data_IF_297284860096
#
_entry.id   IF_297284860096
#
_cell.length_a   1.000
_cell.length_b   1.000
_cell.length_c   1.000
_cell.angle_alpha   90.00
_cell.angle_beta   90.00
_cell.angle_gamma   90.00
#
_symmetry.space_group_name_H-M   'P 1'
#
loop_
_entity.id
_entity.type
_entity.pdbx_description
1 polymer ?
#
# COMPACT_ATOMS: atom_id res chain seq x y z
N UNK A 1 -20.50 -16.39 -11.52
CA UNK A 1 -19.01 -16.07 -12.40
C UNK A 1 -18.17 -15.90 -11.53
N UNK A 2 -17.48 -17.34 -11.59
CA UNK A 2 -16.00 -17.25 -10.63
C UNK A 2 -15.23 -16.05 -11.24
N UNK A 3 -14.32 -15.37 -10.62
CA UNK A 3 -13.20 -14.85 -11.41
C UNK A 3 -11.67 -15.07 -10.94
N UNK A 4 -10.91 -14.92 -11.85
CA UNK A 4 -9.70 -14.94 -11.34
C UNK A 4 -8.90 -14.51 -11.79
N UNK A 5 -7.89 -13.83 -11.09
CA UNK A 5 -7.04 -12.57 -11.16
C UNK A 5 -5.23 -13.23 -10.98
N UNK A 6 -4.91 -12.91 -12.47
CA UNK A 6 -3.06 -13.46 -12.39
C UNK A 6 -2.96 -11.97 -12.48
N UNK A 7 -1.42 -11.58 -11.32
CA UNK A 7 -0.44 -10.72 -11.53
C UNK A 7 0.78 -10.82 -12.13
N UNK A 8 1.48 -10.91 -12.96
CA UNK A 8 2.18 -11.74 -14.22
C UNK A 8 3.34 -10.96 -13.65
N UNK A 9 4.49 -11.20 -12.78
CA UNK A 9 6.08 -10.35 -12.16
C UNK A 9 7.22 -11.45 -12.92
N UNK A 10 8.15 -11.24 -13.65
CA UNK A 10 9.02 -11.29 -14.12
C UNK A 10 10.45 -11.10 -13.10
N UNK A 11 11.45 -11.49 -13.00
CA UNK A 11 12.25 -11.05 -11.90
C UNK A 11 13.48 -10.75 -12.29
N UNK A 12 13.65 -10.75 -13.77
CA UNK A 12 14.48 -10.18 -14.30
C UNK A 12 14.19 -9.00 -15.45
N UNK A 13 14.84 -7.65 -15.41
CA UNK A 13 14.22 -6.95 -16.08
C UNK A 13 15.58 -6.35 -16.53
N UNK A 14 15.57 -5.61 -17.91
CA UNK A 14 16.78 -5.52 -19.02
C UNK A 14 16.69 -3.72 -18.97
N UNK A 15 15.49 -3.30 -19.00
CA UNK A 15 15.41 -1.56 -19.00
C UNK A 15 15.36 -0.66 -18.26
N UNK A 16 15.14 -1.15 -17.02
CA UNK A 16 15.22 -0.85 -15.66
C UNK A 16 15.21 -2.38 -14.70
N UNK A 17 16.58 -1.99 -13.86
CA UNK A 17 16.59 -3.12 -12.86
C UNK A 17 15.45 -3.56 -12.52
N UNK A 18 14.78 -4.50 -12.70
CA UNK A 18 13.48 -5.35 -11.90
C UNK A 18 12.59 -4.14 -12.06
N UNK A 19 11.99 -3.96 -12.93
CA UNK A 19 10.27 -2.94 -13.00
C UNK A 19 9.97 -3.22 -12.27
N UNK A 20 9.33 -4.64 -11.75
CA UNK A 20 7.88 -4.84 -11.39
C UNK A 20 8.40 -5.36 -9.38
N UNK A 21 9.54 -4.68 -9.35
CA UNK A 21 9.98 -4.39 -7.92
C UNK A 21 10.63 -2.99 -8.03
N UNK A 22 10.20 -2.11 -8.66
CA UNK A 22 10.23 -0.90 -7.92
C UNK A 22 9.08 0.15 -7.16
N UNK A 23 9.42 0.40 -6.44
CA UNK A 23 8.92 1.10 -5.33
C UNK A 23 8.09 2.17 -5.41
N UNK A 24 6.75 2.32 -6.11
CA UNK A 24 5.82 3.22 -5.85
C UNK A 24 4.93 3.46 -4.51
N UNK A 25 5.32 4.85 -4.39
CA UNK A 25 4.22 5.78 -2.80
C UNK A 25 4.88 4.78 -1.98
N UNK A 26 6.22 4.33 -1.75
CA UNK A 26 6.54 3.52 -0.43
C UNK A 26 5.88 1.81 -0.33
N UNK A 27 5.80 1.47 -1.58
CA UNK A 27 5.51 -0.09 -1.99
C UNK A 27 5.85 -0.50 -3.22
N UNK A 28 6.34 -1.89 -3.52
CA UNK A 28 6.31 -2.87 -4.50
C UNK A 28 5.33 -2.57 -5.84
N UNK A 29 5.74 -2.34 -6.97
CA UNK A 29 4.34 -2.09 -7.76
C UNK A 29 3.95 -3.84 -7.84
N UNK A 30 4.99 -4.45 -7.98
CA UNK A 30 3.39 -5.76 -7.88
C UNK A 30 2.78 -6.19 -6.43
N UNK A 31 3.47 -5.92 -5.56
CA UNK A 31 2.51 -6.14 -4.20
C UNK A 31 1.46 -5.03 -4.29
N UNK A 32 1.62 -3.93 -5.00
CA UNK A 32 0.45 -2.90 -4.79
C UNK A 32 -0.40 -3.43 -5.92
N UNK A 33 -0.55 -4.23 -6.74
CA UNK A 33 -1.14 -4.80 -7.29
C UNK A 33 -1.59 -5.72 -6.94
N UNK A 34 -1.17 -6.63 -6.92
CA UNK A 34 -2.05 -8.10 -5.70
C UNK A 34 -2.54 -7.04 -4.66
N UNK A 35 -2.40 -6.22 -4.31
CA UNK A 35 -2.99 -5.66 -3.06
C UNK A 35 -4.18 -4.98 -3.81
N UNK A 36 -4.35 -4.48 -4.73
CA UNK A 36 -5.61 -3.42 -5.14
C UNK A 36 -6.74 -4.42 -5.85
N UNK A 37 -6.15 -6.13 -6.55
CA UNK A 37 -6.76 -7.33 -6.87
C UNK A 37 -7.60 -7.65 -5.70
N UNK A 38 -7.00 -7.83 -4.03
CA UNK A 38 -7.70 -8.20 -3.19
C UNK A 38 -9.12 -7.24 -2.60
N UNK A 39 -8.26 -5.80 -2.45
CA UNK A 39 -9.41 -4.95 -1.88
C UNK A 39 -10.53 -4.65 -3.03
N UNK A 40 -10.31 -4.83 -4.54
CA UNK A 40 -11.72 -4.63 -4.92
C UNK A 40 -12.50 -5.42 -4.73
N UNK A 41 -12.38 -6.48 -4.34
CA UNK A 41 -13.49 -7.49 -4.08
C UNK A 41 -14.41 -7.88 -5.27
N UNK A 42 -13.92 -8.21 -6.46
CA UNK A 42 -14.19 -8.62 -7.83
C UNK A 42 -13.30 -10.06 -8.19
N UNK A 43 -13.41 -10.45 -7.43
CA UNK A 43 -11.95 -11.94 -7.76
C UNK A 43 -12.45 -13.12 -6.40
N UNK A 44 -12.75 -13.87 -7.47
CA UNK A 44 -12.88 -15.13 -5.88
C UNK A 44 -11.14 -15.63 -5.82
N UNK A 45 -10.25 -15.53 -6.67
CA UNK A 45 -8.82 -15.62 -6.56
C UNK A 45 -7.76 -14.89 -7.03
N UNK A 46 -6.89 -14.69 -6.54
CA UNK A 46 -6.05 -13.70 -6.64
C UNK A 46 -4.15 -14.75 -6.64
N UNK A 47 -3.93 -14.31 -7.87
CA UNK A 47 -2.72 -15.39 -8.20
C UNK A 47 -1.19 -14.66 -8.59
N UNK A 48 -0.27 -14.69 -8.02
CA UNK A 48 1.14 -14.08 -8.18
C UNK A 48 1.90 -15.35 -9.27
N UNK A 49 2.05 -15.18 -10.74
CA UNK A 49 2.52 -15.72 -11.27
C UNK A 49 4.18 -14.82 -11.48
N UNK A 50 5.24 -15.90 -10.74
CA UNK A 50 6.50 -15.40 -10.94
C UNK A 50 7.11 -16.83 -10.90
N UNK A 51 8.94 -16.52 -12.01
CA UNK A 51 9.72 -17.57 -11.59
C UNK A 51 10.74 -17.19 -10.80
N UNK A 52 10.35 -16.07 -9.45
CA UNK A 52 11.51 -15.70 -8.70
C UNK A 52 11.34 -15.80 -7.12
N UNK A 53 12.14 -17.05 -6.90
CA UNK A 53 12.01 -17.04 -5.10
C UNK A 53 11.98 -15.88 -4.54
N UNK A 54 12.69 -14.68 -4.82
CA UNK A 54 12.97 -13.42 -3.99
C UNK A 54 11.28 -12.84 -4.00
N UNK A 55 10.56 -12.55 -5.40
CA UNK A 55 9.30 -12.10 -5.32
C UNK A 55 8.48 -13.18 -4.87
N UNK A 56 7.66 -14.93 -4.67
CA UNK A 56 7.66 -15.10 -4.07
C UNK A 56 7.74 -15.29 -2.57
N UNK A 57 8.89 -14.68 -1.70
CA UNK A 57 8.92 -14.65 -0.70
C UNK A 57 8.64 -13.44 0.05
N UNK A 58 8.56 -12.13 -1.09
CA UNK A 58 7.87 -10.92 -1.17
C UNK A 58 6.99 -10.73 -0.67
N UNK A 59 6.05 -11.59 -1.53
CA UNK A 59 4.58 -11.84 -1.28
C UNK A 59 3.74 -12.75 -0.53
N UNK A 60 4.81 -13.34 0.48
CA UNK A 60 3.80 -14.75 1.63
C UNK A 60 3.12 -14.11 2.44
N UNK A 61 2.99 -13.31 2.74
CA UNK A 61 2.46 -12.69 3.71
C UNK A 61 0.99 -11.90 3.31
N UNK A 62 0.62 -12.15 1.74
CA UNK A 62 -0.53 -11.79 0.89
C UNK A 62 -1.40 -12.80 0.93
N UNK A 63 -2.98 -12.92 1.20
CA UNK A 63 -3.60 -14.20 0.87
C UNK A 63 -3.99 -14.17 -0.86
N UNK A 64 -2.37 -14.52 -1.55
CA UNK A 64 -3.05 -14.87 -2.67
C UNK A 64 -2.03 -16.37 -3.03
N UNK A 65 -2.86 -17.24 -4.42
CA UNK A 65 -2.00 -18.43 -4.51
C UNK A 65 -0.96 -17.95 -5.49
N UNK A 66 0.24 -19.14 -5.79
CA UNK A 66 1.61 -19.10 -6.19
C UNK A 66 1.64 -19.83 -7.91
N UNK A 67 1.38 -18.90 -8.87
CA UNK A 67 1.74 -19.76 -10.31
C UNK A 67 3.82 -19.79 -10.28
N UNK A 68 4.47 -20.64 -10.23
CA UNK A 68 5.67 -20.54 -10.35
C UNK A 68 5.59 -20.97 -12.00
N UNK A 69 5.88 -20.30 -12.73
CA UNK A 69 6.19 -20.71 -14.05
C UNK A 69 7.26 -20.52 -14.58
N UNK A 70 7.41 -21.76 -15.69
CA UNK A 70 8.24 -22.06 -16.48
C UNK A 70 9.11 -21.09 -16.88
N UNK A 71 10.42 -20.75 -16.95
CA UNK A 71 11.85 -19.88 -16.88
C UNK A 71 11.69 -19.22 -17.81
N UNK A 72 11.33 -20.53 -18.98
CA UNK A 72 11.36 -20.37 -20.58
C UNK A 72 10.32 -19.15 -20.72
N UNK A 73 9.23 -18.86 -20.32
CA UNK A 73 8.27 -18.54 -20.49
C UNK A 73 8.57 -16.40 -19.88
N UNK A 74 9.77 -16.99 -18.86
CA UNK A 74 10.00 -15.50 -18.32
C UNK A 74 10.78 -14.81 -19.37
N UNK A 75 10.92 -14.85 -20.52
CA UNK A 75 11.71 -14.30 -22.18
C UNK A 75 10.81 -13.09 -22.43
N UNK A 76 11.60 -12.49 -23.29
CA UNK A 76 11.30 -11.20 -24.22
C UNK A 76 10.97 -11.90 -25.39
N UNK A 77 10.92 -13.04 -25.45
CA UNK A 77 10.40 -13.91 -26.52
C UNK A 77 9.02 -14.13 -25.92
N UNK A 78 8.30 -14.70 -25.34
CA UNK A 78 7.23 -14.99 -24.56
C UNK A 78 6.60 -14.03 -24.82
N UNK A 79 4.82 -14.03 -25.98
CA UNK A 79 4.54 -13.11 -25.67
C UNK A 79 3.51 -12.80 -25.26
N UNK A 80 2.40 -11.67 -24.62
CA UNK A 80 1.17 -12.12 -24.01
C UNK A 80 -0.07 -12.69 -24.09
N UNK A 81 -0.09 -13.87 -25.17
CA UNK A 81 -0.87 -14.09 -25.10
C UNK A 81 -0.88 -15.85 -24.59
N UNK A 82 0.62 -15.77 -24.98
CA UNK A 82 1.41 -17.54 -24.40
C UNK A 82 1.59 -17.75 -22.54
N UNK A 83 1.47 -16.21 -22.40
CA UNK A 83 1.91 -15.76 -21.28
C UNK A 83 0.87 -16.41 -20.40
N UNK A 84 -0.48 -15.40 -20.79
CA UNK A 84 -1.50 -15.60 -20.30
C UNK A 84 -2.74 -17.23 -20.78
N UNK A 85 -1.96 -17.55 -21.57
CA UNK A 85 -2.32 -19.13 -21.54
C UNK A 85 -2.07 -19.96 -20.87
N UNK A 86 -0.54 -19.99 -20.28
CA UNK A 86 0.00 -20.59 -19.49
C UNK A 86 -0.53 -20.17 -17.61
N UNK A 87 -1.20 -18.94 -17.47
CA UNK A 87 -2.05 -18.59 -16.53
C UNK A 87 -3.33 -19.62 -16.18
N UNK A 88 -4.17 -19.17 -17.34
CA UNK A 88 -5.54 -19.75 -17.54
C UNK A 88 -5.48 -21.04 -17.03
N UNK A 89 -4.43 -21.92 -17.92
CA UNK A 89 -4.13 -23.23 -17.78
C UNK A 89 -3.94 -24.20 -16.68
N UNK A 90 -3.69 -23.43 -15.75
CA UNK A 90 -2.54 -23.37 -14.50
C UNK A 90 -3.63 -23.47 -12.96
N UNK A 91 -4.76 -22.86 -13.34
CA UNK A 91 -5.98 -22.38 -12.83
C UNK A 91 -7.52 -22.25 -13.01
N UNK A 92 -7.35 -24.23 -12.94
CA UNK A 92 -9.23 -24.10 -14.03
C UNK A 92 -10.09 -24.29 -13.52
N UNK A 93 -11.15 -23.98 -14.33
CA UNK A 93 -12.86 -23.68 -13.51
C UNK A 93 -13.23 -22.04 -13.10
N UNK A 94 -12.05 -21.26 -14.11
CA UNK A 94 -12.36 -19.71 -13.87
C UNK A 94 -13.78 -19.30 -14.94
N UNK A 95 -14.57 -18.62 -14.74
CA UNK A 95 -15.72 -18.28 -15.88
C UNK A 95 -14.93 -17.11 -16.22
N UNK A 96 -14.60 -16.14 -15.77
CA UNK A 96 -13.53 -15.02 -16.20
C UNK A 96 -11.91 -14.99 -15.41
N UNK A 97 -11.44 -14.64 -16.72
CA UNK A 97 -9.80 -14.59 -15.77
C UNK A 97 -9.57 -13.31 -16.83
N UNK A 98 -8.51 -12.93 -15.50
CA UNK A 98 -8.41 -11.40 -15.84
C UNK A 98 -6.74 -11.00 -15.42
N UNK A 99 -5.86 -10.87 -16.55
CA UNK A 99 -4.44 -10.18 -16.07
C UNK A 99 -4.26 -9.03 -16.12
N UNK A 100 -3.98 -8.58 -15.12
CA UNK A 100 -3.24 -7.14 -14.30
C UNK A 100 -2.33 -6.90 -14.11
N UNK A 101 -1.69 -6.20 -14.98
CA UNK A 101 -0.08 -5.72 -15.05
C UNK A 101 0.05 -4.40 -14.31
N UNK A 102 1.20 -4.87 -13.26
CA UNK A 102 1.40 -3.94 -12.33
C UNK A 102 2.60 -2.81 -12.69
N UNK A 103 2.81 -2.54 -13.93
CA UNK A 103 3.38 -1.64 -14.49
C UNK A 103 2.40 -0.51 -14.58
N UNK A 104 1.05 -0.91 -14.61
CA UNK A 104 -0.32 0.26 -14.88
C UNK A 104 -0.65 0.37 -13.17
N UNK A 105 -0.04 1.02 -12.49
CA UNK A 105 -0.07 1.08 -10.62
C UNK A 105 -1.63 2.23 -10.76
N UNK A 106 -2.47 2.76 -11.35
CA UNK A 106 -3.52 3.35 -11.29
C UNK A 106 -4.73 2.33 -11.82
N UNK A 107 -4.31 1.44 -12.45
CA UNK A 107 -5.47 0.75 -12.37
C UNK A 107 -5.86 -0.11 -11.65
N UNK A 108 -7.13 0.50 -10.07
CA UNK A 108 -6.67 0.53 -8.97
C UNK A 108 -7.93 -0.42 -8.56
N UNK A 109 -8.62 -0.93 -7.20
CA UNK A 109 -9.27 -1.76 -6.88
C UNK A 109 -10.42 -1.42 -7.06
N UNK A 110 -10.84 -0.09 -7.71
CA UNK A 110 -12.08 0.52 -7.96
C UNK A 110 -12.25 0.13 -9.74
N UNK A 111 -11.14 0.67 -10.31
CA UNK A 111 -11.00 0.44 -11.72
C UNK A 111 -11.21 -0.95 -11.88
N UNK A 112 -10.13 -2.14 -11.13
CA UNK A 112 -10.84 -3.22 -11.32
C UNK A 112 -12.26 -3.97 -11.02
N UNK A 113 -12.98 -3.52 -10.08
CA UNK A 113 -14.32 -3.50 -9.60
C UNK A 113 -15.43 -3.07 -11.04
N UNK A 114 -14.55 -2.26 -11.31
CA UNK A 114 -15.83 -1.28 -12.51
C UNK A 114 -15.64 -2.24 -13.95
N UNK A 115 -14.20 -2.60 -14.14
CA UNK A 115 -13.56 -3.46 -15.15
C UNK A 115 -14.76 -4.92 -15.49
N UNK A 116 -14.29 -5.71 -14.28
CA UNK A 116 -15.29 -6.65 -13.95
C UNK A 116 -17.09 -6.26 -14.19
N UNK A 117 -17.36 -5.65 -13.75
CA UNK A 117 -18.92 -5.28 -13.40
C UNK A 117 -19.01 -5.09 -15.09
N UNK A 118 -18.66 -4.42 -15.44
CA UNK A 118 -19.00 -3.98 -17.10
C UNK A 118 -18.66 -5.30 -18.24
N UNK A 119 -17.66 -6.15 -18.22
CA UNK A 119 -17.68 -7.41 -18.67
C UNK A 119 -18.68 -8.48 -17.65
N UNK A 120 -18.88 -8.78 -16.73
CA UNK A 120 -20.21 -9.61 -16.47
C UNK A 120 -21.41 -8.69 -16.68
N UNK A 121 -21.49 -7.46 -17.48
CA UNK A 121 -22.75 -6.91 -17.52
C UNK A 121 -23.28 -6.96 -19.41
N UNK A 122 -22.05 -7.03 -19.87
CA UNK A 122 -22.61 -7.13 -21.34
C UNK A 122 -22.07 -9.00 -21.75
N UNK A 123 -23.27 -9.42 -21.53
CA UNK A 123 -23.45 -10.72 -22.11
C UNK A 123 -22.56 -11.67 -23.21
N UNK A 124 -23.26 -10.65 -24.47
CA UNK A 124 -22.56 -11.21 -25.64
C UNK A 124 -21.12 -10.50 -26.00
N UNK A 125 -20.48 -10.17 -25.30
CA UNK A 125 -18.70 -9.94 -24.90
C UNK A 125 -18.55 -11.13 -24.41
N UNK A 126 -17.30 -11.00 -25.53
CA UNK A 126 -16.37 -12.50 -25.06
C UNK A 126 -14.82 -11.76 -24.05
N UNK A 127 -14.66 -10.61 -24.09
CA UNK A 127 -13.11 -10.49 -23.33
C UNK A 127 -13.46 -8.80 -23.03
N UNK A 128 -12.81 -8.06 -22.13
CA UNK A 128 -12.24 -7.05 -22.17
C UNK A 128 -10.70 -6.59 -22.59
N UNK A 129 -10.83 -5.83 -22.99
CA UNK A 129 -9.35 -4.87 -23.31
C UNK A 129 -9.58 -3.28 -22.57
N UNK A 130 -8.58 -2.90 -22.22
CA UNK A 130 -8.62 -1.61 -21.12
C UNK A 130 -8.12 -0.83 -22.48
N UNK A 131 -8.27 0.14 -22.90
CA UNK A 131 -8.05 1.32 -23.50
C UNK A 131 -8.16 2.82 -23.09
N UNK A 132 -7.54 3.49 -24.01
CA UNK A 132 -7.59 4.91 -23.98
C UNK A 132 -8.25 5.47 -25.05
N UNK A 133 -8.90 6.11 -25.25
CA UNK A 133 -9.75 7.31 -26.43
C UNK A 133 -9.20 8.63 -26.12
N UNK A 134 -8.51 9.00 -27.68
CA UNK A 134 -7.68 10.37 -27.71
C UNK A 134 -7.76 10.66 -29.23
N UNK A 135 -7.77 12.03 -29.51
CA UNK A 135 -7.76 12.94 -30.67
C UNK A 135 -6.22 13.52 -30.82
N UNK A 136 -5.31 12.48 -31.78
CA UNK A 136 -4.19 13.07 -32.41
C UNK A 136 -3.82 13.81 -33.34
N UNK A 137 -2.88 14.66 -33.41
CA UNK A 137 -2.11 15.22 -34.73
C UNK A 137 -1.23 14.18 -35.11
N UNK A 138 -1.42 13.46 -36.00
CA UNK A 138 -0.45 12.41 -36.18
C UNK A 138 0.29 12.54 -37.48
N UNK A 139 1.29 12.19 -37.15
CA UNK A 139 2.71 12.14 -38.10
C UNK A 139 2.62 11.03 -39.29
N UNK A 140 2.98 10.46 -40.26
CA UNK A 140 3.17 9.28 -40.64
C UNK A 140 3.95 9.39 -41.81
N UNK A 141 5.34 8.47 -41.57
CA UNK A 141 6.39 8.83 -42.21
C UNK A 141 6.81 10.05 -42.85
N UNK A 142 7.09 11.32 -41.69
CA UNK A 142 7.30 12.60 -41.97
C UNK A 142 6.11 13.41 -42.34
N UNK A 143 4.86 12.88 -42.73
CA UNK A 143 3.92 14.02 -43.13
C UNK A 143 2.55 13.62 -42.10
N UNK A 144 1.92 15.01 -41.83
CA UNK A 144 1.38 15.05 -41.46
C UNK A 144 -0.03 14.28 -41.56
N UNK A 145 -0.75 13.72 -40.84
CA UNK A 145 -2.06 12.90 -41.46
C UNK A 145 -2.96 13.45 -41.94
N UNK A 146 -3.28 14.91 -41.33
CA UNK A 146 -4.36 15.97 -41.93
C UNK A 146 -3.75 16.57 -42.99
N UNK A 147 -2.88 16.48 -43.65
CA UNK A 147 -2.24 17.06 -44.76
C UNK A 147 -1.54 18.74 -44.95
N UNK A 148 -1.08 19.17 -45.86
CA UNK A 148 -0.23 19.98 -45.43
C UNK A 148 -1.05 21.51 -45.89
N UNK A 149 -1.97 21.16 -45.91
CA UNK A 149 -2.68 22.19 -46.82
C UNK A 149 -3.52 23.17 -45.09
N UNK A 150 -4.16 22.45 -44.19
CA UNK A 150 -4.75 23.45 -43.01
C UNK A 150 -4.86 22.41 -41.85
N UNK A 151 -4.36 22.87 -40.61
CA UNK A 151 -4.06 22.21 -39.44
C UNK A 151 -5.52 22.31 -39.03
N UNK A 152 -6.11 21.17 -38.98
CA UNK A 152 -7.52 20.50 -38.07
C UNK A 152 -7.59 20.98 -36.68
N UNK A 153 -8.76 21.79 -36.40
CA UNK A 153 -9.20 21.92 -34.70
C UNK A 153 -8.61 20.39 -33.97
N UNK A 154 -8.30 20.87 -32.94
CA UNK A 154 -8.95 19.50 -31.86
C UNK A 154 -10.00 18.74 -31.96
N UNK A 155 -11.31 19.31 -32.07
CA UNK A 155 -12.34 18.63 -32.21
C UNK A 155 -13.48 18.26 -33.29
N UNK A 156 -12.46 18.58 -34.40
CA UNK A 156 -12.46 18.13 -35.47
C UNK A 156 -11.94 17.02 -36.04
N UNK A 157 -10.96 16.38 -35.14
CA UNK A 157 -9.95 14.99 -34.98
C UNK A 157 -10.72 14.01 -34.96
N UNK A 158 -10.40 12.86 -35.64
CA UNK A 158 -11.57 11.74 -35.21
C UNK A 158 -10.18 10.76 -33.61
N UNK A 159 -11.49 10.01 -32.72
CA UNK A 159 -10.83 9.80 -32.21
C UNK A 159 -10.27 8.28 -32.45
N UNK A 160 -8.78 7.99 -31.60
CA UNK A 160 -8.19 6.76 -31.83
C UNK A 160 -8.46 6.41 -30.52
N UNK A 161 -8.34 4.79 -30.68
CA UNK A 161 -8.20 3.82 -29.54
C UNK A 161 -7.43 3.38 -29.21
N UNK A 162 -6.16 3.38 -28.40
CA UNK A 162 -5.34 2.73 -28.22
C UNK A 162 -5.25 1.94 -26.85
N UNK A 163 -5.15 0.68 -27.01
CA UNK A 163 -4.45 -0.32 -26.30
C UNK A 163 -3.65 0.15 -25.17
N UNK A 164 -4.32 0.13 -23.80
CA UNK A 164 -3.76 0.70 -22.75
C UNK A 164 -2.26 -0.23 -22.45
N UNK A 165 -2.17 -1.47 -22.40
CA UNK A 165 -1.46 -2.98 -22.23
C UNK A 165 -1.62 -2.73 -20.51
N UNK A 166 -2.51 -2.97 -20.03
CA UNK A 166 -2.72 -2.71 -18.65
C UNK A 166 -3.32 -3.60 -17.99
N UNK A 167 -4.82 -4.14 -19.01
CA UNK A 167 -5.79 -5.22 -18.12
C UNK A 167 -6.74 -5.56 -19.28
N UNK A 168 -6.81 -6.97 -18.96
CA UNK A 168 -7.39 -8.05 -20.03
C UNK A 168 -7.65 -9.03 -19.06
N UNK A 169 -9.02 -9.02 -20.04
CA UNK A 169 -9.99 -9.89 -19.29
C UNK A 169 -10.55 -11.05 -20.48
N UNK A 170 -10.91 -12.11 -20.31
CA UNK A 170 -11.16 -12.91 -21.34
C UNK A 170 -12.72 -14.09 -20.73
N UNK A 171 -13.41 -14.60 -20.63
CA UNK A 171 -14.73 -14.99 -20.24
C UNK A 171 -13.96 -16.94 -21.03
N UNK A 172 -14.26 -17.99 -20.13
CA UNK A 172 -13.69 -19.02 -20.02
C UNK A 172 -15.31 -19.56 -21.23
N UNK A 173 -15.14 -20.65 -22.41
CA UNK A 173 -16.23 -21.04 -23.00
C UNK A 173 -15.84 -22.22 -21.94
N UNK A 174 -17.04 -22.85 -22.13
CA UNK A 174 -17.55 -24.15 -21.30
C UNK A 174 -16.36 -25.53 -21.07
N UNK A 175 -15.25 -25.19 -22.00
CA UNK A 175 -14.68 -26.71 -22.79
C UNK A 175 -12.85 -26.29 -22.30
N UNK A 176 -12.37 -25.09 -22.59
CA UNK A 176 -11.19 -24.92 -22.79
C UNK A 176 -10.90 -23.59 -22.13
N UNK A 177 -9.69 -23.57 -21.84
CA UNK A 177 -9.34 -22.08 -21.45
C UNK A 177 -9.03 -21.12 -22.21
N UNK A 178 -8.97 -19.44 -22.44
CA UNK A 178 -8.62 -18.49 -22.98
C UNK A 178 -7.17 -19.07 -23.16
N UNK A 179 -6.73 -18.73 -24.85
CA UNK A 179 -5.45 -19.04 -25.13
C UNK A 179 -4.79 -17.75 -25.70
N UNK A 180 -5.38 -16.43 -25.38
CA UNK A 180 -5.39 -15.26 -25.83
C UNK A 180 -5.93 -14.33 -24.77
N UNK A 181 -5.39 -12.82 -24.90
CA UNK A 181 -6.00 -11.53 -24.15
C UNK A 181 -6.87 -11.24 -24.14
N UNK A 182 -7.65 -11.45 -25.77
CA UNK A 182 -8.46 -10.72 -26.13
C UNK A 182 -9.66 -11.76 -27.35
N UNK A 183 -10.46 -11.66 -27.31
CA UNK A 183 -11.70 -12.26 -28.36
C UNK A 183 -11.70 -11.69 -29.26
N UNK A 184 -13.19 -12.25 -30.17
CA UNK A 184 -13.58 -11.56 -30.83
C UNK A 184 -14.31 -10.34 -31.25
N UNK A 185 -14.87 -10.17 -29.73
CA UNK A 185 -15.89 -9.35 -29.33
C UNK A 185 -16.21 -8.60 -27.85
N UNK A 186 -14.70 -7.72 -27.55
CA UNK A 186 -14.10 -7.10 -26.59
C UNK A 186 -15.18 -6.00 -26.19
N UNK A 187 -15.54 -5.70 -25.08
CA UNK A 187 -15.46 -4.81 -24.41
C UNK A 187 -14.05 -4.16 -24.18
N UNK A 188 -14.13 -2.89 -24.89
CA UNK A 188 -13.65 -1.77 -24.66
C UNK A 188 -13.10 -0.55 -23.52
N UNK A 189 -12.97 -1.03 -22.22
CA UNK A 189 -12.88 -0.68 -21.43
C UNK A 189 -11.94 0.88 -20.99
N UNK A 190 -12.57 2.19 -21.07
CA UNK A 190 -11.79 3.10 -21.31
C UNK A 190 -11.40 3.68 -19.45
N UNK A 191 -9.99 4.01 -20.07
CA UNK A 191 -9.28 4.17 -19.01
C UNK A 191 -9.13 6.31 -18.64
N UNK A 192 -9.40 6.65 -17.56
CA UNK A 192 -9.15 7.99 -17.15
C UNK A 192 -7.44 8.20 -17.23
N UNK A 193 -7.24 9.50 -17.42
CA UNK A 193 -6.16 10.02 -17.46
C UNK A 193 -5.10 9.68 -16.71
N UNK A 194 -5.03 9.77 -15.45
CA UNK A 194 -4.53 8.92 -14.35
C UNK A 194 -4.47 7.06 -14.50
N UNK A 195 -5.78 6.42 -14.64
CA UNK A 195 -5.47 4.98 -14.93
C UNK A 195 -4.54 4.23 -16.00
N UNK A 196 -4.20 4.88 -17.10
CA UNK A 196 -3.35 5.10 -18.28
C UNK A 196 -2.06 4.96 -18.15
N UNK A 197 -1.56 5.69 -17.33
CA UNK A 197 -0.12 5.90 -16.77
C UNK A 197 0.02 4.05 -16.52
N UNK A 198 1.11 4.34 -18.09
CA UNK A 198 2.11 2.89 -17.97
C UNK A 198 3.32 2.88 -17.59
N UNK A 199 3.90 2.32 -16.67
CA UNK A 199 5.59 2.35 -16.12
C UNK A 199 6.46 1.79 -16.98
N UNK A 200 7.08 2.49 -18.43
CA UNK A 200 8.01 1.67 -19.36
C UNK A 200 9.56 2.15 -19.11
N UNK A 201 9.46 3.62 -18.63
CA UNK A 201 11.28 4.10 -18.40
C UNK A 201 10.89 4.63 -17.04
N UNK A 202 12.01 5.42 -16.48
CA UNK A 202 12.05 5.85 -15.26
C UNK A 202 11.17 7.08 -15.35
N UNK A 203 11.04 7.53 -16.40
CA UNK A 203 10.65 9.21 -16.05
C UNK A 203 8.92 8.72 -16.04
N UNK A 204 8.28 7.86 -16.34
CA UNK A 204 7.28 7.31 -16.40
C UNK A 204 6.90 6.98 -14.59
N UNK A 205 7.87 6.06 -13.92
CA UNK A 205 8.22 6.02 -12.33
C UNK A 205 7.85 7.49 -11.96
N UNK A 206 9.34 8.59 -12.68
CA UNK A 206 9.18 9.76 -11.69
C UNK A 206 7.26 10.34 -11.49
N UNK A 207 6.99 10.71 -13.05
CA UNK A 207 5.75 10.91 -12.79
C UNK A 207 4.75 10.30 -12.01
N UNK A 208 4.44 8.89 -11.97
CA UNK A 208 3.96 7.95 -11.21
C UNK A 208 4.53 8.76 -9.68
N UNK A 209 4.95 9.02 -9.09
CA UNK A 209 6.02 9.39 -7.68
C UNK A 209 5.19 10.76 -7.42
N UNK A 210 5.41 11.53 -8.58
CA UNK A 210 4.74 13.24 -8.14
C UNK A 210 3.07 13.11 -8.27
N UNK A 211 2.31 12.15 -9.02
CA UNK A 211 0.94 11.87 -8.82
C UNK A 211 1.06 11.62 -7.26
N UNK A 212 1.28 10.29 -6.62
CA UNK A 212 1.43 10.07 -5.62
C UNK A 212 2.06 10.84 -4.15
N UNK A 213 2.85 11.86 -4.41
CA UNK A 213 3.01 12.62 -3.87
C UNK A 213 2.27 13.71 -3.78
N UNK A 214 1.76 13.93 -5.02
CA UNK A 214 0.27 15.03 -5.10
C UNK A 214 -0.52 14.81 -3.67
N UNK A 215 -1.18 13.30 -4.16
CA UNK A 215 -1.74 12.81 -2.87
C UNK A 215 -1.44 12.74 -1.56
N UNK A 216 -0.36 12.34 -0.99
CA UNK A 216 0.29 12.27 -0.06
C UNK A 216 0.14 13.79 0.64
N UNK A 217 0.96 14.27 0.40
CA UNK A 217 0.32 15.98 0.65
C UNK A 217 -0.86 16.23 1.25
N UNK A 218 -1.92 16.37 -0.07
CA UNK A 218 -3.50 16.64 0.93
C UNK A 218 -3.81 16.10 2.17
N UNK A 219 -3.42 14.80 1.92
CA UNK A 219 -3.75 13.57 2.96
C UNK A 219 -2.51 13.92 4.85
N UNK A 220 -1.70 14.50 4.20
CA UNK A 220 -0.77 14.88 5.56
C UNK A 220 -0.94 16.45 5.94
N UNK A 221 -0.87 17.36 5.00
CA UNK A 221 -2.21 18.49 5.96
C UNK A 221 -3.27 17.66 6.56
N UNK A 222 -4.38 17.50 6.01
CA UNK A 222 -5.46 16.90 6.52
C UNK A 222 -5.35 16.17 8.27
N UNK A 223 -4.73 15.53 7.95
CA UNK A 223 -3.93 14.53 9.12
C UNK A 223 -2.95 15.72 10.20
N UNK A 224 -2.42 16.74 9.66
CA UNK A 224 -1.79 17.74 10.56
C UNK A 224 -2.78 18.59 11.36
N UNK A 225 -3.84 18.68 10.54
CA UNK A 225 -4.79 19.69 11.03
C UNK A 225 -5.83 18.69 11.70
N UNK A 226 -6.27 17.83 11.83
CA UNK A 226 -6.67 16.84 12.26
C UNK A 226 -5.87 16.25 13.35
N UNK A 227 -4.84 16.17 13.74
CA UNK A 227 -3.99 15.86 14.76
C UNK A 227 -4.39 16.07 16.43
N UNK A 228 -4.34 17.90 16.75
CA UNK A 228 -4.63 18.28 18.13
C UNK A 228 -6.29 18.06 18.21
N UNK A 229 -7.09 17.54 17.57
CA UNK A 229 -8.87 17.55 17.67
C UNK A 229 -8.70 16.09 18.00
N UNK A 230 -8.14 14.84 18.37
CA UNK A 230 -8.13 13.41 18.22
C UNK A 230 -7.37 13.20 19.76
N UNK A 231 -7.88 11.62 19.80
CA UNK A 231 -7.34 11.29 21.26
C UNK A 231 -7.12 9.50 21.28
N UNK A 232 -6.51 9.22 21.64
CA UNK A 232 -6.01 7.79 21.74
C UNK A 232 -7.18 7.28 22.68
N UNK A 233 -7.77 7.87 23.37
CA UNK A 233 -8.32 7.22 24.37
C UNK A 233 -9.77 6.95 23.51
N UNK A 234 -10.19 8.48 23.32
CA UNK A 234 -11.38 7.92 22.21
C UNK A 234 -11.67 6.71 21.22
N UNK A 235 -10.24 6.87 20.55
CA UNK A 235 -9.94 5.14 19.59
C UNK A 235 -9.96 4.54 20.15
N UNK A 236 -9.55 4.33 21.47
CA UNK A 236 -9.44 3.16 22.36
C UNK A 236 -10.65 2.18 22.61
N UNK A 237 -11.55 3.40 22.85
CA UNK A 237 -13.32 3.35 23.47
C UNK A 237 -13.72 2.74 22.07
N UNK A 238 -13.80 3.46 21.09
CA UNK A 238 -14.55 3.47 19.98
C UNK A 238 -14.23 1.62 19.09
N UNK A 239 -12.75 1.67 19.03
CA UNK A 239 -12.28 0.80 18.43
C UNK A 239 -12.41 -1.14 19.50
N UNK A 240 -12.69 -0.56 20.37
CA UNK A 240 -13.06 -2.43 21.22
C UNK A 240 -14.33 -2.11 21.00
N UNK A 241 -15.60 -1.06 21.30
CA UNK A 241 -16.87 -1.75 20.97
C UNK A 241 -17.29 -1.51 19.01
N UNK A 242 -16.09 -1.87 18.60
CA UNK A 242 -16.51 -2.04 16.67
C UNK A 242 -15.73 -3.94 17.15
N UNK A 243 -15.08 -3.70 18.30
CA UNK A 243 -14.84 -5.24 18.35
C UNK A 243 -13.09 -5.64 17.46
N UNK A 244 -12.75 -4.40 17.67
CA UNK A 244 -11.31 -4.08 16.95
C UNK A 244 -10.04 -4.04 18.17
N UNK A 245 -9.01 -4.85 17.84
CA UNK A 245 -8.08 -4.57 19.27
C UNK A 245 -6.92 -3.84 18.39
N UNK A 246 -7.02 -2.50 18.44
CA UNK A 246 -5.93 -1.39 18.23
C UNK A 246 -4.75 -0.69 18.77
N UNK A 247 -5.23 -0.60 20.53
CA UNK A 247 -4.56 -0.40 21.21
C UNK A 247 -3.22 -1.24 21.69
N UNK A 248 -1.71 -0.31 21.05
CA UNK A 248 -0.23 -0.78 21.70
C UNK A 248 -0.60 -0.76 22.89
N UNK A 249 0.96 -1.89 23.41
CA UNK A 249 1.23 -1.97 25.20
C UNK A 249 1.68 -0.36 25.32
N UNK A 250 1.34 -0.58 26.90
CA UNK A 250 1.28 0.80 27.39
C UNK A 250 2.51 1.17 27.66
N UNK A 251 3.56 0.79 27.88
CA UNK A 251 4.88 0.82 28.13
C UNK A 251 5.23 1.94 27.08
N UNK A 252 4.58 1.90 25.58
CA UNK A 252 5.25 2.57 24.46
C UNK A 252 4.29 4.38 25.22
N UNK A 253 5.30 4.95 25.47
CA UNK A 253 5.68 6.30 25.73
C UNK A 253 5.98 7.29 24.71
N UNK A 254 5.74 8.43 25.25
CA UNK A 254 6.46 9.48 23.90
C UNK A 254 7.71 9.74 24.88
N UNK A 255 8.86 9.68 24.03
CA UNK A 255 10.32 9.76 24.40
C UNK A 255 10.75 10.89 23.85
N UNK A 256 10.41 11.32 22.87
CA UNK A 256 10.50 12.67 22.04
C UNK A 256 9.13 13.04 21.29
N UNK A 257 8.58 14.34 21.23
CA UNK A 257 8.14 14.76 20.76
C UNK A 257 6.36 14.53 21.37
N UNK A 258 5.42 14.73 20.76
CA UNK A 258 4.08 15.09 21.97
C UNK A 258 3.24 14.20 20.89
N UNK A 259 2.35 14.36 19.67
CA UNK A 259 1.94 13.69 19.04
C UNK A 259 1.87 13.28 17.91
N UNK A 260 1.70 11.75 16.99
CA UNK A 260 1.68 11.32 15.76
C UNK A 260 0.33 10.81 15.17
N UNK A 261 0.12 11.52 13.70
CA UNK A 261 -1.08 11.25 13.25
C UNK A 261 -0.17 10.85 11.62
N UNK A 262 -0.02 9.62 11.41
CA UNK A 262 0.24 8.74 10.22
C UNK A 262 0.39 7.75 9.63
N UNK A 263 0.43 6.91 8.36
CA UNK A 263 0.81 5.72 7.96
C UNK A 263 1.42 5.02 8.53
N UNK A 264 1.74 3.80 8.49
CA UNK A 264 2.41 2.81 9.58
C UNK A 264 3.89 2.47 8.54
N UNK A 265 5.00 2.42 8.44
CA UNK A 265 5.32 1.72 7.52
C UNK A 265 6.12 0.87 8.54
N UNK A 266 6.38 -0.93 8.50
CA UNK A 266 7.02 -1.57 9.21
C UNK A 266 7.68 -1.97 8.93
N UNK A 267 8.64 -2.37 10.17
CA UNK A 267 10.24 -3.19 9.83
C UNK A 267 10.18 -4.07 11.01
N UNK A 268 10.23 -5.24 10.91
CA UNK A 268 10.43 -6.44 12.09
C UNK A 268 11.72 -6.37 12.26
N UNK A 269 12.74 -6.72 13.36
CA UNK A 269 13.61 -7.41 13.72
C UNK A 269 13.44 -8.61 14.61
N UNK A 270 14.35 -9.32 14.00
CA UNK A 270 14.39 -10.72 14.69
C UNK A 270 15.54 -10.65 15.99
N UNK A 271 15.69 -11.21 16.83
CA UNK A 271 17.07 -12.04 17.82
C UNK A 271 17.71 -12.14 16.70
N UNK A 272 19.23 -12.45 16.58
CA UNK A 272 20.16 -13.33 16.38
C UNK A 272 20.18 -14.48 16.90
N UNK A 273 20.64 -16.07 16.28
CA UNK A 273 20.37 -17.02 16.76
C UNK A 273 21.72 -16.87 17.62
N UNK A 274 21.18 -18.28 18.86
CA UNK A 274 22.08 -18.45 20.03
C UNK A 274 23.70 -18.76 19.76
N UNK A 275 24.06 -18.97 18.62
CA UNK A 275 25.59 -19.80 18.11
C UNK A 275 25.89 -18.54 17.21
N UNK A 276 25.35 -17.30 17.17
CA UNK A 276 26.00 -16.47 16.41
C UNK A 276 27.24 -15.90 16.83
N UNK A 277 28.30 -15.31 16.59
CA UNK A 277 29.57 -14.62 16.80
C UNK A 277 29.51 -13.63 16.05
N UNK A 278 30.84 -12.97 16.27
CA UNK A 278 31.08 -11.91 15.49
C UNK A 278 31.60 -11.86 14.76
N UNK A 279 32.52 -13.00 14.35
CA UNK A 279 32.89 -13.50 12.97
C UNK A 279 31.66 -14.00 12.14
N UNK A 280 30.95 -14.48 12.47
CA UNK A 280 29.79 -14.76 11.89
C UNK A 280 29.27 -13.81 10.90
N UNK A 281 29.22 -12.72 11.20
CA UNK A 281 28.82 -11.54 10.29
C UNK A 281 27.08 -11.64 10.49
N UNK A 282 26.31 -12.46 10.82
CA UNK A 282 24.93 -12.60 10.80
C UNK A 282 24.41 -10.75 11.58
N UNK A 283 24.88 -10.30 12.44
CA UNK A 283 24.74 -9.29 13.27
C UNK A 283 24.56 -7.96 12.06
N UNK A 284 25.35 -8.60 10.98
CA UNK A 284 25.40 -6.82 9.83
C UNK A 284 23.98 -6.75 9.36
N UNK A 285 23.39 -8.09 9.28
CA UNK A 285 22.26 -7.81 8.82
C UNK A 285 20.63 -6.84 9.57
N UNK A 286 21.49 -6.13 10.59
CA UNK A 286 20.51 -5.34 11.06
C UNK A 286 21.09 -3.97 10.21
N UNK A 287 22.35 -3.69 9.48
CA UNK A 287 21.59 -2.91 8.61
C UNK A 287 21.60 -2.92 7.10
N UNK A 288 20.67 -4.12 7.12
CA UNK A 288 19.36 -4.30 5.82
C UNK A 288 18.58 -3.21 6.55
N UNK A 289 18.10 -2.76 7.73
CA UNK A 289 16.96 -2.11 7.73
C UNK A 289 16.57 -0.58 7.51
N UNK A 290 18.10 -0.11 6.87
CA UNK A 290 18.64 1.05 6.41
C UNK A 290 18.07 0.96 4.75
N UNK A 291 17.43 -0.08 3.99
CA UNK A 291 17.06 -0.04 3.23
C UNK A 291 15.43 0.32 3.45
N UNK A 292 14.93 0.44 4.73
CA UNK A 292 13.37 0.49 4.65
C UNK A 292 13.09 2.06 4.53
N UNK A 293 13.75 2.73 4.77
CA UNK A 293 14.39 4.56 4.45
C UNK A 293 13.34 4.44 2.77
N UNK A 294 13.78 3.78 2.07
CA UNK A 294 13.66 4.00 0.77
C UNK A 294 11.83 3.67 0.34
N UNK A 295 11.51 3.18 1.39
CA UNK A 295 9.69 2.99 1.26
C UNK A 295 8.98 4.04 1.90
N UNK A 296 10.04 5.17 2.82
CA UNK A 296 9.47 6.33 3.75
C UNK A 296 8.96 7.16 2.72
N UNK A 297 7.81 7.78 2.85
CA UNK A 297 7.17 8.91 2.25
C UNK A 297 6.51 9.90 2.99
N UNK A 298 6.45 11.28 2.46
CA UNK A 298 5.71 12.46 3.44
C UNK A 298 4.66 11.83 4.17
N UNK A 299 4.12 11.96 5.61
CA UNK A 299 3.08 11.56 6.13
C UNK A 299 3.02 10.09 6.91
N UNK A 300 4.45 9.42 6.66
CA UNK A 300 4.65 8.21 7.41
C UNK A 300 4.97 8.03 8.27
N UNK A 301 4.51 7.21 9.04
CA UNK A 301 4.99 6.89 10.80
C UNK A 301 6.19 5.19 10.63
N UNK A 302 7.25 5.37 11.04
CA UNK A 302 7.96 4.57 11.30
C UNK A 302 7.59 3.18 12.31
N UNK A 303 7.61 1.88 12.18
CA UNK A 303 6.40 1.15 13.09
C UNK A 303 7.77 0.02 13.25
N UNK A 304 8.43 -0.27 14.27
CA UNK A 304 9.48 -1.17 14.63
C UNK A 304 9.08 -2.14 15.56
N UNK A 305 8.81 -3.07 14.95
CA UNK A 305 8.60 -4.27 16.08
C UNK A 305 9.55 -5.45 16.18
N UNK A 306 10.45 -5.31 17.66
CA UNK A 306 11.65 -6.13 17.97
C UNK A 306 11.41 -7.32 18.74
N UNK A 307 11.78 -8.35 18.53
CA UNK A 307 12.32 -9.60 19.48
C UNK A 307 13.43 -9.22 20.23
N UNK A 308 14.20 -8.18 20.17
CA UNK A 308 15.13 -8.10 21.38
C UNK A 308 14.75 -6.36 21.96
N UNK A 309 13.74 -6.66 23.04
CA UNK A 309 12.66 -5.68 23.80
C UNK A 309 14.06 -5.04 24.29
N UNK A 310 15.16 -5.29 24.69
CA UNK A 310 15.80 -4.55 26.02
C UNK A 310 17.03 -3.98 25.42
N UNK A 311 16.88 -3.83 23.77
CA UNK A 311 17.95 -3.10 23.36
C UNK A 311 17.90 -1.65 22.21
N UNK A 312 17.92 -0.42 22.12
CA UNK A 312 17.90 0.78 21.46
C UNK A 312 18.24 0.39 19.54
N UNK A 313 17.15 0.43 19.11
CA UNK A 313 17.85 0.36 17.55
C UNK A 313 17.44 1.53 16.76
N UNK A 314 16.68 2.38 17.96
CA UNK A 314 17.00 4.05 17.54
C UNK A 314 17.40 4.89 17.78
N UNK A 315 17.43 5.77 17.12
CA UNK A 315 18.44 6.96 17.90
C UNK A 315 19.03 8.18 16.69
N UNK A 316 19.96 8.83 17.26
CA UNK A 316 20.13 10.58 16.30
C UNK A 316 20.33 10.05 14.68
N UNK A 317 20.84 9.33 14.30
CA UNK A 317 21.33 8.86 13.14
C UNK A 317 20.04 8.29 12.18
N UNK A 318 19.57 7.50 12.88
CA UNK A 318 18.00 7.22 12.31
C UNK A 318 16.71 8.17 12.57
N UNK A 319 17.07 8.93 13.41
CA UNK A 319 16.28 10.45 13.42
C UNK A 319 16.29 11.24 12.01
N UNK A 320 17.53 10.88 11.83
CA UNK A 320 17.64 11.72 10.30
C UNK A 320 17.68 11.27 9.18
N UNK A 321 17.63 9.94 9.25
CA UNK A 321 17.40 9.32 8.07
C UNK A 321 15.57 9.13 7.66
N UNK A 322 15.44 9.48 8.96
CA UNK A 322 13.37 9.21 9.30
C UNK A 322 12.68 10.35 8.67
N UNK A 323 13.70 11.06 8.65
CA UNK A 323 13.30 12.30 8.47
C UNK A 323 13.37 13.19 7.18
N UNK A 324 14.75 12.83 6.75
CA UNK A 324 14.42 13.20 5.27
C UNK A 324 14.45 12.24 4.16
N UNK A 325 13.54 10.60 4.76
CA UNK A 325 12.95 10.13 4.08
C UNK A 325 11.08 10.73 3.83
N UNK A 326 10.44 11.90 4.96
CA UNK A 326 9.38 12.34 5.09
C UNK A 326 8.83 11.55 6.40
N UNK A 327 9.15 11.04 7.13
CA UNK A 327 8.69 10.78 8.41
C UNK A 327 8.37 11.52 9.04
N UNK A 328 6.77 11.29 9.53
CA UNK A 328 6.53 12.04 10.89
C UNK A 328 6.47 11.65 12.20
N UNK A 329 6.40 10.66 12.40
CA UNK A 329 7.09 10.07 13.41
C UNK A 329 7.62 8.73 13.61
N UNK A 330 7.86 7.88 14.90
CA UNK A 330 8.23 6.09 15.10
C UNK A 330 8.03 6.11 15.86
N UNK A 331 7.00 4.31 16.45
CA UNK A 331 6.70 3.62 17.14
C UNK A 331 7.78 2.37 17.18
N UNK A 332 8.65 2.64 18.30
CA UNK A 332 9.61 1.02 18.36
C UNK A 332 9.20 0.31 19.75
N UNK A 333 8.78 -1.04 19.53
CA UNK A 333 8.23 -2.19 20.65
C UNK A 333 9.50 -2.35 21.01
N UNK A 334 10.60 -1.70 21.80
CA UNK A 334 12.01 -1.52 22.25
C UNK A 334 12.43 -0.36 22.69
N UNK A 335 13.48 -0.28 22.93
CA UNK A 335 13.98 1.36 23.51
C UNK A 335 14.72 2.16 22.24
N UNK A 336 14.70 3.24 22.67
CA UNK A 336 15.67 4.33 22.04
C UNK A 336 17.08 4.79 22.72
N UNK A 337 17.98 5.35 21.76
CA UNK A 337 19.06 6.18 22.57
C UNK A 337 18.93 7.79 21.92
N UNK A 338 19.82 8.40 22.22
CA UNK A 338 20.22 10.24 21.90
C UNK A 338 18.70 10.70 22.11
N UNK A 339 18.20 11.10 22.98
CA UNK A 339 16.67 11.44 23.27
C UNK A 339 17.11 13.10 22.83
N UNK A 340 18.26 13.59 23.95
CA UNK A 340 18.50 15.04 23.60
C UNK A 340 18.69 15.35 22.28
N UNK A 341 19.66 14.61 21.24
CA UNK A 341 19.80 15.01 19.89
C UNK A 341 18.61 15.05 19.10
N UNK A 342 17.47 13.53 19.50
CA UNK A 342 16.30 14.02 18.45
C UNK A 342 15.02 14.98 19.10
N UNK A 343 15.29 15.41 20.01
CA UNK A 343 14.51 16.29 20.68
C UNK A 343 13.96 17.66 19.75
N UNK A 344 14.95 18.10 19.37
CA UNK A 344 15.27 19.41 18.60
C UNK A 344 14.77 18.83 17.25
N UNK A 345 15.05 17.94 16.49
CA UNK A 345 14.78 17.73 15.57
C UNK A 345 12.85 17.68 14.97
N UNK A 346 12.40 18.09 16.04
CA UNK A 346 10.51 17.75 15.95
C UNK A 346 9.91 16.73 15.81
N UNK A 347 10.76 15.17 15.51
CA UNK A 347 10.54 13.99 15.44
C UNK A 347 9.64 13.77 16.47
N UNK A 348 8.43 12.83 16.31
CA UNK A 348 7.81 12.55 17.94
C UNK A 348 8.05 11.05 17.91
N UNK A 349 8.87 10.38 18.68
CA UNK A 349 9.07 8.93 18.76
C UNK A 349 8.79 8.46 20.22
N UNK A 350 7.77 7.10 19.92
CA UNK A 350 7.35 6.32 20.86
C UNK A 350 7.99 5.59 21.12
N UNK A 351 8.61 4.96 22.49
CA UNK A 351 8.97 3.71 22.57
C UNK A 351 8.80 3.22 24.24
N UNK A 352 9.51 1.89 24.59
CA UNK A 352 9.43 1.23 26.05
C UNK A 352 10.28 2.03 26.29
N UNK A 353 11.74 3.09 26.68
CA UNK A 353 12.25 3.75 27.54
C UNK A 353 13.35 4.17 26.35
N UNK A 354 14.01 5.09 27.33
CA UNK A 354 15.45 5.52 26.82
C UNK A 354 16.50 4.37 27.90
N UNK A 355 17.89 3.92 26.74
CA UNK A 355 18.68 2.91 26.87
C UNK A 355 19.78 3.42 26.49
N UNK A 356 21.39 3.27 26.43
CA UNK A 356 22.30 3.26 25.94
C UNK A 356 22.80 1.87 24.93
N UNK A 357 22.29 0.81 25.63
CA UNK A 357 22.64 -0.06 24.95
C UNK A 357 22.41 -0.76 23.30
N UNK A 358 23.20 -0.62 22.18
CA UNK A 358 22.77 -0.66 21.33
C UNK A 358 22.51 -2.39 20.81
N UNK A 359 21.26 -2.19 19.72
CA UNK A 359 21.10 -3.82 19.45
C UNK A 359 21.85 -4.66 18.49
N UNK A 360 23.04 -3.86 17.90
CA UNK A 360 24.30 -4.28 17.10
C UNK A 360 24.80 -5.69 18.35
N UNK A 361 24.96 -6.60 17.31
CA UNK A 361 25.04 -7.68 18.16
C UNK A 361 24.03 -9.06 18.80
N UNK A 362 22.90 -8.19 18.95
CA UNK A 362 21.78 -8.87 19.30
C UNK A 362 20.54 -9.26 18.48
N UNK A 363 20.08 -8.18 17.20
CA UNK A 363 19.13 -8.62 16.56
C UNK A 363 19.59 -8.43 14.98
N UNK A 364 18.92 -8.99 14.33
CA UNK A 364 18.64 -8.84 12.77
C UNK A 364 17.58 -8.33 12.13
N UNK A 365 17.76 -7.93 10.91
CA UNK A 365 16.45 -7.42 10.00
C UNK A 365 15.69 -8.42 9.75
N UNK A 366 14.72 -8.69 9.92
CA UNK A 366 13.44 -10.13 9.76
C UNK A 366 13.37 -9.93 8.53
N UNK A 367 11.95 -8.40 8.71
CA UNK A 367 11.29 -8.13 7.34
C UNK A 367 10.99 -6.68 7.22
N UNK A 368 11.16 -6.48 5.80
CA UNK A 368 10.19 -4.47 5.89
C UNK A 368 9.03 -4.55 5.29
N UNK A 369 8.29 -3.76 5.51
CA UNK A 369 6.70 -3.71 4.53
C UNK A 369 5.57 -5.06 4.69
N UNK A 370 5.71 -5.26 5.79
CA UNK A 370 5.05 -7.01 5.82
C UNK A 370 4.10 -6.67 7.33
N UNK A 371 3.05 -7.37 7.57
CA UNK A 371 2.72 -7.50 8.27
C UNK A 371 3.45 -8.11 9.96
N UNK A 372 3.32 -6.49 10.79
CA UNK A 372 4.02 -7.22 12.43
C UNK A 372 2.79 -7.21 13.54
N UNK A 373 3.04 -7.85 14.35
CA UNK A 373 2.10 -7.50 15.29
C UNK A 373 3.22 -7.10 16.99
N UNK A 374 2.62 -6.13 17.39
CA UNK A 374 2.96 -5.45 18.83
C UNK A 374 1.88 -5.91 20.11
N UNK A 375 2.35 -6.52 20.74
CA UNK A 375 1.48 -6.40 22.10
C UNK A 375 0.12 -7.49 21.70
N UNK A 376 0.19 -8.08 20.58
CA UNK A 376 -1.16 -9.24 20.06
C UNK A 376 -1.78 -7.92 19.08
N UNK A 377 -1.31 -6.56 18.91
CA UNK A 377 -2.22 -5.79 17.61
C UNK A 377 -1.33 -6.16 16.57
N UNK A 378 -2.02 -6.54 15.58
CA UNK A 378 -1.55 -6.74 13.92
C UNK A 378 -1.15 -4.95 13.58
N UNK A 379 -0.12 -4.65 13.25
CA UNK A 379 0.28 -3.81 12.28
C UNK A 379 0.35 -3.57 10.92
N UNK A 380 -0.63 -3.44 9.86
CA UNK A 380 0.08 -4.10 8.50
C UNK A 380 0.74 -2.49 7.97
N UNK A 381 1.01 -2.36 6.75
CA UNK A 381 1.57 -1.60 6.02
C UNK A 381 0.77 -0.53 5.80
N UNK A 382 0.73 0.67 5.89
CA UNK A 382 -0.21 1.70 5.60
C UNK A 382 -1.68 2.03 6.69
N UNK A 383 -1.64 1.17 7.59
CA UNK A 383 -2.63 1.27 8.58
C UNK A 383 -2.22 2.66 9.50
N UNK A 384 -3.45 3.52 9.98
CA UNK A 384 -3.63 5.05 10.94
C UNK A 384 -2.91 4.29 11.69
N UNK A 385 -1.67 5.38 12.09
CA UNK A 385 -1.12 5.47 13.28
C UNK A 385 -1.62 6.52 13.85
N UNK A 386 -2.15 6.86 15.29
CA UNK A 386 -2.06 7.61 16.48
C UNK A 386 -1.53 7.71 17.46
N UNK A 387 -0.73 8.55 17.76
CA UNK A 387 -0.49 8.48 19.54
C UNK A 387 -0.26 9.97 20.38
N UNK A 388 -0.61 9.94 21.17
CA UNK A 388 -0.57 11.35 22.05
C UNK A 388 -0.06 10.24 23.55
N UNK A 389 -0.30 11.31 24.43
CA UNK A 389 0.32 11.02 25.85
C UNK A 389 -0.24 9.71 26.57
N UNK A 390 -1.10 9.45 26.32
CA UNK A 390 -2.21 8.53 26.63
C UNK A 390 -1.38 7.40 26.56
N UNK A 391 -1.34 6.94 25.01
CA UNK A 391 -0.56 5.67 24.30
C UNK A 391 -0.50 5.78 22.74
N UNK A 392 -0.61 4.89 22.40
CA UNK A 392 -0.84 4.50 20.70
C UNK A 392 -2.03 3.97 20.32
N UNK A 393 -2.57 4.08 19.29
CA UNK A 393 -3.28 3.30 18.70
C UNK A 393 -3.24 2.92 17.06
N UNK A 394 -3.55 2.01 16.35
CA UNK A 394 -2.86 1.38 15.11
C UNK A 394 -4.62 1.10 14.18
N UNK A 395 -5.11 1.97 13.48
CA UNK A 395 -6.70 1.25 13.16
C UNK A 395 -6.20 0.84 11.60
N UNK A 396 -6.96 -0.10 11.56
CA UNK A 396 -6.61 -0.63 10.16
C UNK A 396 -7.25 0.10 9.13
N UNK A 397 -6.35 0.61 7.84
CA UNK A 397 -6.54 1.57 7.11
C UNK A 397 -7.97 1.29 6.26
N UNK A 398 -8.61 0.05 6.20
CA UNK A 398 -9.85 -0.18 5.41
C UNK A 398 -11.28 0.53 6.08
N UNK A 399 -10.83 0.58 8.03
CA UNK A 399 -11.59 0.91 8.98
C UNK A 399 -11.46 2.58 9.68
N UNK A 400 -10.29 3.44 8.71
CA UNK A 400 -9.97 4.24 8.90
C UNK A 400 -11.14 5.16 8.86
N UNK A 401 -12.28 5.37 7.63
CA UNK A 401 -13.15 6.44 7.26
C UNK A 401 -14.54 6.09 8.10
N UNK A 402 -14.65 5.17 8.75
CA UNK A 402 -15.87 4.68 9.65
C UNK A 402 -15.27 5.68 10.87
N UNK A 403 -13.99 4.97 11.78
CA UNK A 403 -13.08 4.96 13.15
C UNK A 403 -13.24 6.47 13.05
N UNK A 404 -12.45 7.34 11.99
CA UNK A 404 -12.74 8.90 11.92
C UNK A 404 -14.14 9.31 12.46
N UNK A 405 -14.95 9.44 11.35
CA UNK A 405 -16.50 10.05 11.66
C UNK A 405 -17.30 9.83 13.00
N UNK A 406 -16.67 8.19 13.75
CA UNK A 406 -17.88 8.00 14.60
C UNK A 406 -16.94 8.89 15.60
N UNK A 407 -15.45 8.98 15.71
CA UNK A 407 -14.66 9.74 16.78
C UNK A 407 -15.21 10.63 16.95
N UNK A 408 -15.08 11.40 15.91
CA UNK A 408 -15.04 12.84 15.79
C UNK A 408 -16.99 13.42 16.40
N UNK A 409 -17.82 12.73 16.02
CA UNK A 409 -19.26 12.19 16.79
C UNK A 409 -18.79 12.36 18.17
N UNK A 410 -18.51 11.40 18.93
CA UNK A 410 -17.54 10.99 20.09
C UNK A 410 -17.63 11.99 20.80
N UNK A 411 -16.46 12.80 20.03
CA UNK A 411 -15.28 13.92 21.15
C UNK A 411 -16.29 15.46 20.60
N UNK A 412 -17.81 15.53 19.78
CA UNK A 412 -18.47 16.31 19.78
C UNK A 412 -19.15 16.29 21.25
N UNK A 413 -19.50 15.19 21.36
CA UNK A 413 -20.91 14.65 22.57
C UNK A 413 -19.88 14.94 23.49
N UNK A 414 -18.76 14.30 23.87
CA UNK A 414 -18.15 14.83 24.78
C UNK A 414 -17.67 16.10 24.93
N UNK A 415 -17.45 16.84 24.71
CA UNK A 415 -17.35 18.41 24.52
C UNK A 415 -18.43 19.28 24.87
N UNK A 416 -20.01 18.71 24.77
CA UNK A 416 -20.94 19.43 25.52
C UNK A 416 -21.13 18.87 26.46
N UNK A 417 -21.13 17.56 26.85
CA UNK A 417 -21.00 16.91 28.36
C UNK A 417 -20.15 17.35 28.64
N UNK A 418 -18.92 17.63 28.94
CA UNK A 418 -18.12 18.04 29.94
C UNK A 418 -18.48 19.59 29.95
N UNK A 419 -19.15 20.69 28.83
CA UNK A 419 -19.34 21.98 29.68
C UNK A 419 -20.85 21.76 30.05
N UNK A 420 -21.38 20.82 29.55
CA UNK A 420 -22.67 20.83 30.81
C UNK A 420 -22.62 20.70 32.29
N UNK A 421 -21.34 19.40 32.54
CA UNK A 421 -21.30 19.69 33.64
C UNK A 421 -20.45 20.32 34.62
N UNK A 422 -19.11 21.36 33.85
CA UNK A 422 -18.98 22.79 34.06
C UNK A 422 -19.57 23.74 34.92
N UNK A 423 -20.59 23.49 33.82
CA UNK A 423 -22.20 24.29 34.28
C UNK A 423 -23.06 24.40 35.25
N UNK A 424 -22.48 23.01 35.83
CA UNK A 424 -23.10 22.13 37.00
C UNK A 424 -24.53 21.77 36.89
N UNK A 425 -24.42 21.14 35.67
CA UNK A 425 -25.40 20.68 35.45
C UNK A 425 -25.88 18.92 36.24
N UNK A 426 -27.08 18.19 36.66
CA UNK A 426 -26.86 17.68 37.23
C UNK A 426 -26.82 15.94 36.26
N UNK A 427 -26.29 15.49 36.81
CA UNK A 427 -25.55 13.74 35.74
C UNK A 427 -26.44 13.13 35.25
N UNK A 428 -28.20 13.08 36.23
CA UNK A 428 -29.37 12.64 35.79
C UNK A 428 -29.49 13.54 34.51
N UNK A 429 -29.26 14.55 34.36
CA UNK A 429 -29.92 15.45 33.12
C UNK A 429 -28.95 15.25 31.96
N UNK A 430 -27.61 14.89 32.27
CA UNK A 430 -26.73 14.65 30.97
C UNK A 430 -26.88 13.12 30.46
N UNK A 431 -27.12 12.14 31.32
CA UNK A 431 -27.57 10.67 30.83
C UNK A 431 -28.92 10.84 29.68
N UNK A 432 -29.54 11.59 30.12
CA UNK A 432 -30.95 11.49 29.44
C UNK A 432 -30.92 12.02 28.12
N UNK A 433 -30.15 13.23 28.36
CA UNK A 433 -29.71 14.45 26.79
C UNK A 433 -28.54 13.40 25.98
N UNK A 434 -27.32 13.32 26.35
CA UNK A 434 -26.25 12.53 25.88
C UNK A 434 -26.38 11.44 25.78
N UNK A 435 -26.78 10.24 26.76
CA UNK A 435 -26.48 8.97 26.82
C UNK A 435 -25.36 8.57 27.70
N UNK A 436 -25.54 7.52 27.45
CA UNK A 436 -24.39 7.13 28.61
C UNK A 436 -22.99 7.66 27.32
N UNK A 437 -22.13 8.23 28.42
CA UNK A 437 -21.01 8.99 28.52
C UNK A 437 -19.82 8.49 28.92
#
# INVERSE_FOLDING_TARGET
MRVIGFVPVKGSSERIISKNMQILDGEYLFRRKLRQLLESGAFDEVWLDTESEEIAKLASDMPVRLLRRDAALASNATDGHELFANECRSAPGGDIYVQALCTAPFVDANTLRRAVAALKGAPDADSLVAVTSEKHYEWVEGEPHYGRGRIPNSVDLPFRTIEAMSLYMMRSTARDFPNRRFGEKPVFFELTTEERLDINYQADLDLAEAICGGGRQRETMLFRALRPHLSACVFSDLTKELGLSCTLPAELKPVAGRRILGRAKTLKLGALPANATRESGEWKGIYEALKSYAFIRSGDVIVVSTEVKDRAYFGELNAHLALRAGAVGVVVDGFTRDVEAVQPLDLTVFARGVWAKDIKYEGTTSAMNTAVEIGGVPVRNNDIVYGDADGVVVIPHERWDEVLRLSLEAIVNESQVRLNAALGRPVGELLDRFGYF
#
